data_IF_445584918490
#
_entry.id   IF_445584918490
#
_cell.length_a   1.000
_cell.length_b   1.000
_cell.length_c   1.000
_cell.angle_alpha   90.00
_cell.angle_beta   90.00
_cell.angle_gamma   90.00
#
_symmetry.space_group_name_H-M   'P 1'
#
loop_
_entity.id
_entity.type
_entity.pdbx_description
1 polymer ?
2 polymer ?
#
loop_
_entity_poly.entity_id
_entity_poly.type
_entity_poly.pdbx_seq_one_letter_code
_entity_poly.pdbx_strand_id
2 'polydeoxyribonucleotide' '(DC)(DG)(DT)(DG)(DT)(DC)(DA)(DG)(DA)(DT)(DA)(DA)(DT)(DC)(DT)(DG)(DA)(DC)(DA)(DC)(DG)' ?
#
# COMPACT_ATOMS: atom_id res chain seq x y z
N UNK A 6 -7.23 -6.23 -19.39
CA UNK A 6 -6.45 -5.08 -19.85
C UNK A 6 -6.29 -4.11 -18.70
N UNK A 7 -6.98 -4.44 -17.61
CA UNK A 7 -7.01 -3.64 -16.39
C UNK A 7 -6.19 -4.23 -15.26
N UNK A 8 -6.22 -5.56 -15.09
CA UNK A 8 -5.44 -6.25 -14.06
C UNK A 8 -4.00 -6.48 -14.49
N UNK A 9 -3.49 -5.67 -15.43
CA UNK A 9 -2.10 -5.72 -15.85
C UNK A 9 -1.41 -4.37 -15.66
N UNK A 10 -2.06 -3.29 -16.12
CA UNK A 10 -1.48 -1.96 -15.95
C UNK A 10 -1.46 -1.55 -14.48
N UNK A 11 -2.49 -1.95 -13.72
CA UNK A 11 -2.59 -1.56 -12.32
C UNK A 11 -1.62 -2.36 -11.45
N UNK A 12 -1.78 -3.69 -11.43
CA UNK A 12 -0.95 -4.60 -10.66
C UNK A 12 0.54 -4.54 -11.01
N UNK A 13 0.95 -3.73 -11.99
CA UNK A 13 2.38 -3.56 -12.28
C UNK A 13 3.01 -2.62 -11.27
N UNK A 14 4.07 -3.04 -10.55
CA UNK A 14 4.67 -2.17 -9.53
C UNK A 14 5.42 -0.99 -10.15
N UNK A 15 4.90 0.20 -9.94
CA UNK A 15 5.38 1.37 -10.64
C UNK A 15 5.75 2.52 -9.72
N UNK A 16 4.87 2.76 -8.46
CA UNK A 16 5.18 3.94 -7.64
C UNK A 16 6.05 3.55 -6.46
N UNK A 17 6.88 4.50 -6.04
CA UNK A 17 7.61 4.36 -4.78
C UNK A 17 6.73 4.88 -3.65
N UNK A 18 7.26 4.81 -2.43
CA UNK A 18 6.42 5.10 -1.26
C UNK A 18 6.15 6.59 -1.11
N UNK A 19 6.84 7.44 -1.87
CA UNK A 19 6.65 8.87 -1.81
C UNK A 19 5.33 9.29 -2.44
N UNK A 20 5.19 9.04 -3.74
CA UNK A 20 3.94 9.40 -4.43
C UNK A 20 2.68 8.82 -3.80
N UNK A 21 2.76 7.63 -3.19
CA UNK A 21 1.58 7.02 -2.57
C UNK A 21 1.23 7.76 -1.27
N UNK A 22 2.23 8.28 -0.57
CA UNK A 22 1.94 9.22 0.52
C UNK A 22 1.20 10.46 0.04
N UNK A 23 1.32 10.83 -1.23
CA UNK A 23 0.59 11.99 -1.72
C UNK A 23 -0.84 11.62 -2.03
N UNK A 24 -1.07 10.47 -2.70
CA UNK A 24 -2.43 10.04 -3.03
C UNK A 24 -3.27 9.85 -1.79
N UNK A 25 -2.80 9.02 -0.88
CA UNK A 25 -3.42 8.83 0.42
C UNK A 25 -2.99 9.98 1.35
N UNK A 26 -3.43 9.93 2.59
CA UNK A 26 -2.85 10.76 3.62
C UNK A 26 -2.05 9.92 4.61
N UNK A 27 -1.64 8.73 4.18
CA UNK A 27 -0.92 7.77 5.01
C UNK A 27 0.57 8.12 5.11
N UNK A 28 1.10 7.96 6.32
CA UNK A 28 2.53 8.14 6.58
C UNK A 28 3.31 6.89 6.24
N UNK A 29 4.53 7.09 5.71
CA UNK A 29 5.44 5.98 5.40
C UNK A 29 5.47 4.97 6.52
N UNK A 30 5.43 5.44 7.77
CA UNK A 30 5.40 4.55 8.92
C UNK A 30 4.14 3.68 8.92
N UNK A 31 2.98 4.26 8.56
CA UNK A 31 1.76 3.45 8.46
C UNK A 31 1.84 2.46 7.32
N UNK A 32 2.32 2.91 6.15
CA UNK A 32 2.28 2.12 4.93
C UNK A 32 3.25 0.97 5.03
N UNK A 33 4.35 1.16 5.75
CA UNK A 33 5.30 0.09 5.99
C UNK A 33 4.96 -0.74 7.22
N UNK A 34 4.15 -0.23 8.13
CA UNK A 34 3.69 -1.10 9.20
C UNK A 34 2.78 -2.20 8.65
N UNK A 35 2.01 -1.88 7.60
CA UNK A 35 1.12 -2.92 7.07
C UNK A 35 1.90 -4.00 6.33
N UNK A 36 3.17 -3.75 6.02
CA UNK A 36 3.96 -4.72 5.26
C UNK A 36 4.38 -5.89 6.13
N UNK A 37 4.98 -5.60 7.29
CA UNK A 37 5.42 -6.63 8.22
C UNK A 37 4.27 -7.15 9.07
N UNK A 38 3.04 -6.86 8.66
CA UNK A 38 1.85 -7.34 9.35
C UNK A 38 1.11 -8.46 8.64
N UNK A 39 1.46 -8.75 7.39
CA UNK A 39 0.96 -9.95 6.73
C UNK A 39 -0.28 -9.75 5.89
N UNK A 40 -0.42 -8.54 5.30
CA UNK A 40 -1.55 -8.25 4.44
C UNK A 40 -1.23 -7.34 3.25
N UNK A 41 0.03 -7.05 2.97
CA UNK A 41 0.41 -6.37 1.73
C UNK A 41 1.87 -6.69 1.44
N UNK A 42 2.18 -6.97 0.17
CA UNK A 42 3.51 -7.39 -0.24
C UNK A 42 3.87 -6.72 -1.56
N UNK A 43 4.34 -5.48 -1.51
CA UNK A 43 4.74 -4.77 -2.74
C UNK A 43 6.15 -5.13 -3.17
N UNK A 44 6.46 -4.84 -4.43
CA UNK A 44 7.71 -5.30 -5.00
C UNK A 44 8.87 -4.49 -4.46
N UNK A 45 10.08 -5.01 -4.68
CA UNK A 45 11.29 -4.31 -4.28
C UNK A 45 12.05 -3.80 -5.48
N UNK A 46 12.81 -2.75 -5.24
CA UNK A 46 13.62 -2.10 -6.24
C UNK A 46 14.93 -2.85 -6.42
N UNK A 47 15.75 -2.38 -7.34
CA UNK A 47 17.11 -2.87 -7.34
C UNK A 47 17.84 -2.40 -6.08
N UNK A 48 17.37 -1.27 -5.52
CA UNK A 48 18.03 -0.67 -4.39
C UNK A 48 17.30 -0.95 -3.11
N UNK A 49 16.43 -1.96 -3.18
CA UNK A 49 15.61 -2.39 -2.07
C UNK A 49 14.68 -1.26 -1.62
N UNK A 50 14.02 -0.62 -2.59
CA UNK A 50 12.92 0.29 -2.33
C UNK A 50 11.61 -0.49 -2.47
N UNK A 51 10.49 0.17 -2.25
CA UNK A 51 9.19 -0.49 -2.29
C UNK A 51 8.44 0.06 -3.49
N UNK A 52 8.14 -0.80 -4.45
CA UNK A 52 7.25 -0.43 -5.54
C UNK A 52 5.84 -0.86 -5.16
N UNK A 53 4.94 0.10 -5.19
CA UNK A 53 3.53 -0.14 -4.97
C UNK A 53 2.79 -0.14 -6.31
N UNK A 54 1.77 -0.99 -6.39
CA UNK A 54 0.94 -1.06 -7.58
C UNK A 54 -0.23 -0.09 -7.49
N UNK A 55 -0.86 0.15 -8.64
CA UNK A 55 -2.05 0.98 -8.65
C UNK A 55 -3.21 0.31 -7.93
N UNK A 56 -3.31 -1.02 -7.97
CA UNK A 56 -4.34 -1.70 -7.19
C UNK A 56 -3.88 -1.94 -5.76
N UNK A 57 -2.57 -1.97 -5.52
CA UNK A 57 -2.08 -2.01 -4.15
C UNK A 57 -2.37 -0.69 -3.45
N UNK A 58 -2.33 0.43 -4.18
CA UNK A 58 -2.72 1.72 -3.63
C UNK A 58 -4.20 1.71 -3.27
N UNK A 59 -5.01 1.00 -4.06
CA UNK A 59 -6.39 0.85 -3.68
C UNK A 59 -6.51 0.00 -2.40
N UNK A 60 -5.59 -0.96 -2.20
CA UNK A 60 -5.65 -1.82 -1.02
C UNK A 60 -5.26 -1.06 0.24
N UNK A 61 -4.31 -0.12 0.09
CA UNK A 61 -3.92 0.76 1.17
C UNK A 61 -5.02 1.76 1.52
N UNK A 62 -5.93 2.00 0.59
CA UNK A 62 -7.11 2.81 0.88
C UNK A 62 -8.26 1.97 1.45
N UNK A 63 -8.35 0.70 1.04
CA UNK A 63 -9.24 -0.27 1.70
C UNK A 63 -9.00 -0.30 3.20
N UNK A 64 -7.73 -0.19 3.62
CA UNK A 64 -7.35 -0.08 5.02
C UNK A 64 -7.60 1.33 5.54
N UNK A 65 -7.31 2.33 4.72
CA UNK A 65 -7.56 3.70 5.13
C UNK A 65 -9.02 3.87 5.55
N UNK A 66 -9.96 3.33 4.77
CA UNK A 66 -11.37 3.46 5.12
C UNK A 66 -11.75 2.59 6.32
N UNK A 67 -11.08 1.45 6.51
CA UNK A 67 -11.30 0.62 7.68
C UNK A 67 -10.46 1.05 8.87
N UNK A 68 -10.13 2.34 8.96
CA UNK A 68 -9.34 2.85 10.07
C UNK A 68 -9.74 4.27 10.47
N UNK A 69 -10.38 5.03 9.58
CA UNK A 69 -11.00 6.28 10.01
C UNK A 69 -12.19 6.04 10.91
N UNK A 70 -12.95 4.96 10.66
CA UNK A 70 -13.99 4.55 11.59
C UNK A 70 -13.42 3.75 12.75
N UNK A 71 -12.32 3.04 12.53
CA UNK A 71 -11.72 2.25 13.60
C UNK A 71 -11.85 0.75 13.35
N UNK A 72 -10.74 0.04 13.54
CA UNK A 72 -10.64 -1.42 13.48
C UNK A 72 -9.19 -1.79 13.72
N UNK A 73 -8.97 -2.98 14.26
CA UNK A 73 -7.61 -3.42 14.51
C UNK A 73 -6.98 -3.91 13.21
N UNK A 74 -5.85 -4.61 13.33
CA UNK A 74 -5.22 -5.26 12.19
C UNK A 74 -5.51 -6.75 12.14
N UNK A 75 -5.64 -7.40 13.29
CA UNK A 75 -5.93 -8.83 13.29
C UNK A 75 -7.30 -9.12 12.69
N UNK A 76 -8.20 -8.14 12.75
CA UNK A 76 -9.51 -8.34 12.14
C UNK A 76 -9.45 -8.28 10.62
N UNK A 77 -8.87 -7.23 10.09
CA UNK A 77 -8.68 -7.23 8.66
C UNK A 77 -7.51 -8.17 8.44
#
# INVERSE_FOLDING_TARGET
GSHMSEKEIRRSMPLFPIGPVMKLTDLTARQIRYYEDQGLIHPARNQGNHRLYSLQDIDVLLEIKDYLNDGLNIAGIKKMYQMQQKESKEPLTDDDVRKILRKEMQQAGRFVKQDATGKQQLPRF
#
